data_IF_159938399040
#
_entry.id   IF_159938399040
#
_cell.length_a   1.000
_cell.length_b   1.000
_cell.length_c   1.000
_cell.angle_alpha   90.00
_cell.angle_beta   90.00
_cell.angle_gamma   90.00
#
_symmetry.space_group_name_H-M   'P 1'
#
loop_
_entity.id
_entity.type
_entity.pdbx_description
1 polymer ?
#
# COMPACT_ATOMS: atom_id res chain seq x y z
N UNK A 1 46.27 -1.09 7.96
CA UNK A 1 44.70 -1.60 8.33
C UNK A 1 43.62 -0.37 8.58
N UNK A 2 43.92 0.36 9.16
CA UNK A 2 42.78 1.44 9.61
C UNK A 2 41.84 2.41 8.51
N UNK A 3 42.30 2.30 7.02
CA UNK A 3 41.46 2.61 6.53
C UNK A 3 40.33 2.22 5.87
N UNK A 4 40.50 0.49 5.86
CA UNK A 4 39.57 -0.27 5.07
C UNK A 4 38.47 -0.35 6.16
N UNK A 5 38.53 -0.36 7.28
CA UNK A 5 37.30 -0.52 8.36
C UNK A 5 36.36 1.17 8.20
N UNK A 6 37.30 2.28 8.12
CA UNK A 6 36.07 3.03 7.94
C UNK A 6 35.52 3.27 6.73
N UNK A 7 36.17 3.10 5.76
CA UNK A 7 35.49 2.60 4.39
C UNK A 7 34.06 1.65 4.43
N UNK A 8 34.26 0.65 5.25
CA UNK A 8 33.29 -0.64 5.40
C UNK A 8 31.72 0.10 6.17
N UNK A 9 32.88 1.16 7.71
CA UNK A 9 31.06 1.65 8.06
C UNK A 9 30.52 3.16 7.30
N UNK A 10 31.16 3.34 6.05
CA UNK A 10 29.92 4.25 5.22
C UNK A 10 29.82 4.06 4.55
N UNK A 11 29.55 2.25 3.89
CA UNK A 11 28.82 1.85 3.29
C UNK A 11 27.35 1.45 3.88
N UNK A 12 27.42 0.82 5.76
CA UNK A 12 26.39 0.74 6.07
C UNK A 12 25.36 1.42 6.55
N UNK A 13 25.89 3.09 6.64
CA UNK A 13 24.66 4.21 6.54
C UNK A 13 24.19 4.26 5.73
N UNK A 14 23.80 4.03 4.33
CA UNK A 14 23.14 4.15 3.41
C UNK A 14 21.79 3.17 2.90
N UNK A 15 21.58 2.48 3.76
CA UNK A 15 20.21 1.78 3.61
C UNK A 15 18.64 1.58 4.08
N UNK A 16 18.92 2.62 4.33
CA UNK A 16 17.72 3.22 5.45
C UNK A 16 17.04 3.87 4.77
N UNK A 17 16.49 4.01 3.68
CA UNK A 17 15.42 4.96 2.98
C UNK A 17 14.34 4.15 3.05
N UNK A 18 12.77 4.81 3.75
CA UNK A 18 11.86 3.94 3.58
C UNK A 18 11.52 3.92 1.96
N UNK A 19 10.86 2.49 1.39
CA UNK A 19 10.62 2.68 0.61
C UNK A 19 9.18 3.05 0.29
N UNK A 20 8.75 4.57 -1.08
CA UNK A 20 7.09 4.49 -1.18
C UNK A 20 6.46 3.96 -2.03
N UNK A 21 5.02 3.90 -1.77
CA UNK A 21 3.99 3.23 -2.64
C UNK A 21 3.23 4.43 -3.39
N UNK A 22 3.25 4.68 -4.65
CA UNK A 22 2.54 5.79 -5.01
C UNK A 22 1.15 5.21 -4.97
N UNK A 23 -0.04 6.34 -4.67
CA UNK A 23 -1.54 6.20 -4.33
C UNK A 23 -2.30 7.20 -4.74
N UNK A 24 -2.22 7.36 -6.19
CA UNK A 24 -3.01 8.80 -6.77
C UNK A 24 -3.94 8.88 -6.34
N UNK A 25 -4.87 7.74 -6.08
CA UNK A 25 -6.33 8.00 -5.65
C UNK A 25 -6.56 8.57 -4.48
N UNK A 26 -7.25 10.13 -4.66
CA UNK A 26 -6.79 10.76 -2.78
C UNK A 26 -7.94 9.87 -2.27
N UNK A 27 -8.84 9.35 -2.35
CA UNK A 27 -10.03 8.90 -1.94
C UNK A 27 -9.57 7.48 -1.09
N UNK A 28 -8.51 6.51 -2.13
CA UNK A 28 -8.09 5.52 -1.62
C UNK A 28 -6.76 5.95 -0.52
N UNK A 29 -5.78 7.10 -0.75
CA UNK A 29 -4.71 7.04 0.01
C UNK A 29 -5.75 8.09 1.45
N UNK A 30 -7.10 8.45 1.30
CA UNK A 30 -7.86 8.81 2.46
C UNK A 30 -8.73 7.44 3.18
N UNK A 31 -8.83 6.76 2.57
CA UNK A 31 -9.14 5.49 3.27
C UNK A 31 -8.14 4.66 4.29
N UNK A 32 -6.98 4.22 3.58
CA UNK A 32 -5.77 4.30 4.09
C UNK A 32 -5.34 5.32 5.41
N UNK A 33 -5.84 6.18 5.55
CA UNK A 33 -5.25 7.22 6.73
C UNK A 33 -6.61 7.03 7.85
N UNK A 34 -7.56 7.31 7.08
CA UNK A 34 -8.69 7.08 8.26
C UNK A 34 -9.05 6.03 8.87
N UNK A 35 -8.22 4.39 8.47
CA UNK A 35 -7.79 3.17 8.48
C UNK A 35 -6.93 3.14 9.40
N UNK A 36 -6.24 4.29 9.66
CA UNK A 36 -4.80 4.15 10.63
C UNK A 36 -3.85 3.56 9.70
N UNK A 37 -3.49 3.15 8.57
CA UNK A 37 -2.70 2.65 7.67
C UNK A 37 -1.22 3.06 7.34
N UNK A 38 -1.94 4.36 7.00
CA UNK A 38 -0.84 4.92 6.86
C UNK A 38 -0.25 6.40 7.59
N UNK A 39 0.93 5.72 8.04
CA UNK A 39 1.17 6.78 9.46
C UNK A 39 1.79 8.01 9.39
N UNK A 40 1.42 8.29 8.37
CA UNK A 40 2.20 9.97 8.01
C UNK A 40 0.94 10.80 7.72
N UNK A 41 -0.26 10.32 8.14
CA UNK A 41 -1.57 10.96 8.43
C UNK A 41 -1.62 11.91 6.93
N UNK A 42 -1.11 11.83 5.87
CA UNK A 42 -1.44 13.42 5.09
C UNK A 42 -1.30 12.78 3.38
N UNK A 43 -2.26 13.21 3.42
CA UNK A 43 -2.95 12.97 1.86
C UNK A 43 -1.51 13.64 0.50
N UNK A 44 -0.68 13.07 0.60
CA UNK A 44 0.44 12.90 -0.09
C UNK A 44 0.71 12.64 -1.87
N UNK A 45 -0.18 11.14 -2.10
CA UNK A 45 -0.35 10.10 -2.82
C UNK A 45 0.81 9.30 -2.63
N UNK A 46 1.01 9.45 -1.85
CA UNK A 46 2.02 7.93 -1.21
C UNK A 46 2.03 7.31 0.25
N UNK A 47 2.10 6.18 0.58
CA UNK A 47 2.41 5.82 1.53
C UNK A 47 3.86 4.67 1.95
N UNK A 48 4.26 4.71 2.91
CA UNK A 48 5.01 3.73 3.03
C UNK A 48 4.95 2.24 3.01
N UNK A 49 6.04 1.54 2.29
CA UNK A 49 5.72 0.08 1.95
C UNK A 49 5.59 -0.69 3.14
N UNK A 50 5.88 -0.11 4.60
CA UNK A 50 6.06 -0.60 5.91
C UNK A 50 4.75 -0.49 6.22
N UNK A 51 4.26 0.03 5.94
CA UNK A 51 2.67 0.42 6.18
C UNK A 51 1.94 -0.38 5.83
N UNK A 52 1.78 -0.79 4.77
CA UNK A 52 0.59 -2.10 3.33
C UNK A 52 1.60 -3.30 3.72
N UNK A 53 2.57 -3.37 4.25
CA UNK A 53 3.15 -5.09 4.38
C UNK A 53 2.61 -5.64 5.56
N UNK A 54 2.18 -5.16 6.52
CA UNK A 54 1.69 -5.31 7.66
C UNK A 54 0.24 -5.69 7.37
N UNK A 55 -0.82 -5.21 6.09
CA UNK A 55 -2.41 -5.40 6.42
C UNK A 55 -2.55 -6.94 5.45
N UNK A 56 -3.28 -7.82 6.22
CA UNK A 56 -3.80 -8.69 6.20
C UNK A 56 -5.34 -8.40 5.74
N UNK A 57 -6.04 -7.47 6.08
CA UNK A 57 -7.44 -7.29 6.04
C UNK A 57 -8.04 -5.97 5.50
N UNK A 58 -7.96 -5.54 4.49
CA UNK A 58 -8.54 -4.36 4.25
C UNK A 58 -9.83 -4.09 3.55
N UNK A 59 -10.96 -3.27 4.04
CA UNK A 59 -12.16 -2.70 3.78
C UNK A 59 -11.82 -1.48 3.77
N UNK A 60 -12.57 -1.19 2.20
CA UNK A 60 -12.31 0.30 1.52
C UNK A 60 -13.76 0.62 0.65
N UNK A 61 -14.66 -0.20 1.15
CA UNK A 61 -15.90 -0.40 0.71
C UNK A 61 -16.38 1.32 0.40
N UNK A 62 -17.53 1.30 -0.28
CA UNK A 62 -18.06 2.41 -0.71
C UNK A 62 -17.38 4.04 -0.62
N UNK A 63 -15.83 3.84 -0.53
CA UNK A 63 -15.17 5.48 -0.40
C UNK A 63 -15.11 6.20 -1.78
N UNK A 64 -15.99 5.85 -2.78
CA UNK A 64 -15.45 6.68 -4.10
C UNK A 64 -14.20 6.61 -4.66
N UNK A 65 -13.83 5.41 -4.24
CA UNK A 65 -12.11 5.23 -5.17
C UNK A 65 -13.05 5.01 -6.59
N UNK A 66 -11.92 5.42 -7.27
CA UNK A 66 -11.84 5.18 -8.73
C UNK A 66 -10.76 4.47 -9.54
N UNK A 67 -9.55 3.93 -8.71
CA UNK A 67 -8.07 3.87 -8.81
C UNK A 67 -7.61 3.13 -7.77
N UNK A 68 -7.41 1.92 -7.32
CA UNK A 68 -6.62 1.27 -7.09
C UNK A 68 -5.08 0.82 -7.09
N UNK A 69 -4.34 1.89 -7.71
CA UNK A 69 -3.12 1.83 -8.18
C UNK A 69 -2.10 2.03 -6.53
N UNK A 70 -1.50 0.89 -6.50
CA UNK A 70 -0.24 1.00 -5.00
C UNK A 70 -0.70 -0.32 -4.80
N UNK A 71 -2.16 -0.95 -4.55
CA UNK A 71 -2.52 -2.22 -4.11
C UNK A 71 -1.28 -3.42 -4.00
N UNK A 72 -1.17 -3.61 -5.44
CA UNK A 72 0.17 -4.36 -5.63
C UNK A 72 1.10 -4.71 -4.59
N UNK A 73 1.18 -3.43 -3.81
CA UNK A 73 2.21 -3.60 -2.62
C UNK A 73 1.58 -4.15 -1.30
N UNK A 74 0.41 -4.43 -1.27
CA UNK A 74 -0.15 -5.03 -0.47
C UNK A 74 -0.16 -6.82 -0.03
N UNK A 75 1.06 -7.04 -0.09
CA UNK A 75 1.94 -8.51 -0.60
C UNK A 75 0.66 -9.76 0.66
N UNK A 76 0.83 -8.63 1.82
CA UNK A 76 0.24 -9.61 3.11
C UNK A 76 -1.12 -9.96 3.59
N UNK A 77 -1.87 -9.38 1.87
CA UNK A 77 -3.43 -8.71 1.59
C UNK A 77 -4.29 -10.53 1.40
N UNK A 78 -4.87 -10.35 2.71
CA UNK A 78 -5.49 -12.23 2.72
C UNK A 78 -7.54 -11.88 1.89
N UNK A 79 -7.40 -10.36 2.49
CA UNK A 79 -8.85 -9.87 2.10
C UNK A 79 -9.24 -9.18 1.29
N UNK A 80 -9.51 -8.49 0.64
CA UNK A 80 -10.49 -6.95 0.19
C UNK A 80 -11.56 -6.82 -0.22
N UNK A 81 -12.38 -6.19 0.19
CA UNK A 81 -13.25 -5.52 0.13
C UNK A 81 -13.42 -4.15 -0.28
N UNK A 82 -13.36 -3.85 -1.71
CA UNK A 82 -13.43 -2.47 -2.56
C UNK A 82 -14.83 -2.50 -3.03
N UNK A 83 -16.00 -3.20 -2.57
CA UNK A 83 -17.38 -3.20 -3.12
C UNK A 83 -17.19 -1.81 -3.03
N UNK A 84 -18.82 -1.04 -3.63
CA UNK A 84 -19.24 0.18 -3.97
C UNK A 84 -18.97 1.57 -4.11
N UNK A 85 -17.34 0.96 -4.93
CA UNK A 85 -16.91 1.99 -5.40
C UNK A 85 -16.59 1.68 -6.98
N UNK A 86 -16.39 3.29 -7.70
CA UNK A 86 -16.83 3.06 -8.87
C UNK A 86 -15.03 3.23 -9.97
N UNK A 87 -14.49 1.74 -9.72
CA UNK A 87 -13.68 1.68 -10.24
C UNK A 87 -13.84 0.83 -11.83
N UNK A 88 -13.04 1.46 -12.40
CA UNK A 88 -12.80 0.89 -14.23
C UNK A 88 -11.89 -0.06 -14.04
N UNK A 89 -10.77 -0.14 -13.33
CA UNK A 89 -10.04 -1.47 -13.28
C UNK A 89 -9.37 -2.03 -11.85
N UNK A 90 -9.28 -3.73 -11.67
CA UNK A 90 -8.89 -4.06 -10.86
C UNK A 90 -7.59 -4.94 -11.22
N UNK A 91 -6.73 -4.30 -10.52
CA UNK A 91 -5.52 -5.81 -11.00
C UNK A 91 -4.84 -5.95 -9.61
N UNK A 92 -5.08 -7.26 -9.13
CA UNK A 92 -4.60 -7.56 -7.92
C UNK A 92 -3.67 -9.22 -8.22
N UNK A 93 -3.11 -9.25 -9.25
CA UNK A 93 -1.96 -9.91 -9.66
C UNK A 93 -0.90 -10.22 -8.63
N UNK A 94 -0.32 -9.13 -8.47
CA UNK A 94 0.58 -9.36 -7.31
C UNK A 94 0.49 -9.54 -5.95
N UNK A 95 -1.48 -9.93 -5.48
CA UNK A 95 -1.54 -9.63 -4.03
C UNK A 95 -1.59 -11.11 -3.80
N UNK A 96 -0.66 -11.74 -4.26
CA UNK A 96 -0.28 -13.75 -4.48
C UNK A 96 -0.98 -14.56 -3.46
N UNK A 97 -1.11 -13.44 -1.61
CA UNK A 97 -2.15 -14.34 -0.90
C UNK A 97 -3.19 -13.99 -0.86
N UNK A 98 -3.91 -13.38 -1.48
CA UNK A 98 -5.58 -13.08 -1.61
C UNK A 98 -6.20 -14.00 -1.73
N UNK A 99 -7.18 -14.67 -0.72
CA UNK A 99 -8.11 -15.54 -0.44
C UNK A 99 -9.53 -15.51 -1.40
N UNK A 100 -9.95 -14.24 -0.70
CA UNK A 100 -11.51 -13.69 -0.99
C UNK A 100 -11.34 -12.14 -1.33
N UNK A 101 -12.11 -11.72 -2.21
CA UNK A 101 -12.18 -9.86 -2.80
C UNK A 101 -13.62 -10.61 -2.66
N UNK A 102 -14.04 -8.75 -2.36
CA UNK A 102 -15.20 -8.19 -2.56
C UNK A 102 -15.34 -7.27 -4.15
N UNK A 103 -15.95 -7.25 -4.96
CA UNK A 103 -16.04 -6.39 -6.02
C UNK A 103 -17.47 -6.01 -6.12
N UNK A 104 -18.32 -5.31 -6.77
CA UNK A 104 -19.05 -4.64 -7.28
C UNK A 104 -20.02 -6.24 -8.19
N UNK A 105 -20.96 -6.71 -7.47
CA UNK A 105 -22.07 -7.28 -8.48
C UNK A 105 -23.12 -6.67 -8.76
N UNK A 106 -22.97 -6.65 -10.10
CA UNK A 106 -23.67 -5.83 -11.25
C UNK A 106 -24.86 -7.22 -11.46
N UNK A 107 -25.98 -6.71 -10.98
CA UNK A 107 -27.06 -6.99 -11.49
C UNK A 107 -27.27 -7.11 -12.65
#
# INVERSE_FOLDING_TARGET
MKPLFLLLSFFLSIMSYSQTVEIPDKNFEKALIDLKIDSDQTVNGKILKSDVLKVVFLDISGKKIKNLKGIEAFTSLIFLDCSNNPLTYLDISQNIGLTAFSVISIM
#
